data_IF_371367204380
#
_entry.id   IF_371367204380
#
_cell.length_a   1.000
_cell.length_b   1.000
_cell.length_c   1.000
_cell.angle_alpha   90.00
_cell.angle_beta   90.00
_cell.angle_gamma   90.00
#
_symmetry.space_group_name_H-M   'P 1'
#
loop_
_entity.id
_entity.type
_entity.pdbx_description
1 polymer ?
#
# COMPACT_ATOMS: atom_id res chain seq x y z
N UNK A 1 -23.48 11.89 2.56
CA UNK A 1 -22.20 11.06 1.74
C UNK A 1 -21.63 11.22 3.22
N UNK A 2 -21.27 10.07 3.96
CA UNK A 2 -20.73 9.71 5.19
C UNK A 2 -19.15 10.01 5.01
N UNK A 3 -18.45 11.12 5.24
CA UNK A 3 -17.02 10.92 4.96
C UNK A 3 -16.39 10.07 6.30
N UNK A 4 -15.33 9.26 6.88
CA UNK A 4 -14.89 8.79 7.91
C UNK A 4 -13.39 10.07 8.16
N UNK A 5 -13.15 10.94 7.54
CA UNK A 5 -12.59 12.13 7.65
C UNK A 5 -12.39 12.73 6.36
N UNK A 6 -12.04 14.35 6.47
CA UNK A 6 -11.59 14.78 5.70
C UNK A 6 -10.82 15.92 5.78
N UNK A 7 -9.98 16.17 4.91
CA UNK A 7 -8.73 17.24 4.87
C UNK A 7 -8.84 18.31 3.71
N UNK A 8 -8.86 19.72 4.35
CA UNK A 8 -8.86 20.50 3.32
C UNK A 8 -7.55 21.77 4.29
N UNK A 9 -6.77 21.81 2.98
CA UNK A 9 -5.21 22.64 2.85
C UNK A 9 -6.05 23.55 1.82
N UNK A 10 -4.90 25.06 1.91
CA UNK A 10 -5.00 25.92 0.74
C UNK A 10 -5.15 25.20 -0.52
N UNK A 11 -4.74 24.38 -1.02
CA UNK A 11 -4.77 23.99 -2.46
C UNK A 11 -6.23 22.51 -2.54
N UNK A 12 -6.30 21.69 -1.90
CA UNK A 12 -6.55 20.04 -2.09
C UNK A 12 -7.51 19.93 -1.03
N UNK A 13 -8.80 19.47 -1.75
CA UNK A 13 -9.88 18.85 -0.74
C UNK A 13 -9.71 17.11 -0.88
N UNK A 14 -9.92 16.42 -0.08
CA UNK A 14 -10.05 15.66 0.86
C UNK A 14 -10.96 15.16 1.23
N UNK A 15 -11.64 14.27 0.53
CA UNK A 15 -12.62 13.50 1.39
C UNK A 15 -12.69 11.61 0.99
N UNK A 16 -12.99 11.11 2.58
CA UNK A 16 -12.28 9.87 2.69
C UNK A 16 -13.76 9.50 3.25
N UNK A 17 -14.53 7.90 2.56
CA UNK A 17 -15.22 7.42 3.48
C UNK A 17 -15.82 5.95 3.24
N UNK A 18 -16.53 5.52 3.61
CA UNK A 18 -16.87 3.95 2.95
C UNK A 18 -17.46 4.31 1.56
N UNK A 19 -17.87 3.45 1.14
CA UNK A 19 -18.92 3.16 -0.43
C UNK A 19 -20.27 2.62 0.15
N UNK A 20 -19.76 1.55 0.87
CA UNK A 20 -21.40 1.27 1.82
C UNK A 20 -21.08 0.84 3.69
N UNK A 21 -22.27 1.12 4.29
CA UNK A 21 -21.77 0.76 5.90
C UNK A 21 -21.86 -0.49 5.99
N UNK A 22 -20.91 -1.42 6.14
CA UNK A 22 -21.01 -2.65 6.65
C UNK A 22 -20.10 -2.44 7.96
N UNK A 23 -20.63 -2.99 9.02
CA UNK A 23 -20.25 -2.50 10.57
C UNK A 23 -19.45 -4.57 10.32
N UNK A 24 -18.14 -4.24 10.55
CA UNK A 24 -17.45 -4.94 10.73
C UNK A 24 -17.35 -6.18 12.51
N UNK A 25 -16.94 -7.17 12.43
CA UNK A 25 -17.45 -8.21 13.50
C UNK A 25 -16.12 -7.40 14.58
N UNK A 26 -15.54 -7.04 14.79
CA UNK A 26 -14.51 -6.42 15.40
C UNK A 26 -14.80 -5.38 16.57
N UNK A 27 -15.90 -4.34 16.35
CA UNK A 27 -16.96 -3.37 16.36
C UNK A 27 -18.10 -4.10 17.31
N UNK A 28 -18.16 -5.80 17.38
CA UNK A 28 -19.39 -6.16 18.40
C UNK A 28 -18.58 -6.41 19.90
N UNK A 29 -17.33 -6.15 20.51
CA UNK A 29 -17.50 -6.13 21.62
C UNK A 29 -16.23 -4.68 22.38
N UNK A 30 -16.92 -4.65 23.13
CA UNK A 30 -16.73 -2.83 23.49
C UNK A 30 -15.31 -3.06 23.86
N UNK A 31 -14.71 -2.38 23.12
CA UNK A 31 -13.48 -1.20 23.93
C UNK A 31 -13.05 -0.45 22.86
N UNK A 32 -12.96 1.07 23.29
CA UNK A 32 -13.23 2.00 22.05
C UNK A 32 -11.30 1.80 21.69
N UNK A 33 -11.78 1.44 20.45
CA UNK A 33 -9.92 1.63 19.97
C UNK A 33 -9.81 2.23 19.00
N UNK A 34 -9.36 3.54 19.34
CA UNK A 34 -9.31 4.37 18.17
C UNK A 34 -8.15 4.14 17.10
N UNK A 35 -8.69 4.58 15.74
CA UNK A 35 -7.77 3.93 14.43
C UNK A 35 -6.47 5.17 14.63
N UNK A 36 -6.14 5.06 13.27
CA UNK A 36 -5.46 6.12 13.23
C UNK A 36 -5.08 6.92 12.08
N UNK A 37 -5.14 8.48 12.18
CA UNK A 37 -4.78 8.98 10.90
C UNK A 37 -3.98 10.25 11.26
N UNK A 38 -2.48 10.31 10.53
CA UNK A 38 -1.39 11.30 10.81
C UNK A 38 -1.59 11.97 9.52
N UNK A 39 -1.28 13.29 9.24
CA UNK A 39 -1.00 14.27 8.51
C UNK A 39 0.13 14.43 8.45
N UNK A 40 1.16 14.47 7.47
CA UNK A 40 2.24 14.90 6.99
C UNK A 40 2.74 15.96 6.62
N UNK A 41 3.20 17.52 6.30
CA UNK A 41 3.30 18.55 6.01
C UNK A 41 4.46 17.79 4.39
N UNK A 42 4.50 18.19 3.05
CA UNK A 42 5.20 17.64 2.51
C UNK A 42 6.14 18.76 1.69
N UNK A 43 5.15 19.85 1.27
CA UNK A 43 5.40 21.73 0.95
C UNK A 43 5.40 22.43 2.56
N UNK A 44 6.57 23.17 2.89
CA UNK A 44 7.08 24.17 3.65
C UNK A 44 5.69 24.72 4.02
N UNK A 45 4.58 25.08 3.16
CA UNK A 45 4.01 25.98 3.45
C UNK A 45 2.81 25.73 3.37
N UNK A 46 2.61 24.21 3.30
CA UNK A 46 0.62 23.94 3.60
C UNK A 46 -0.25 24.27 4.48
N UNK A 47 -1.16 24.62 4.72
CA UNK A 47 -1.83 25.50 5.80
C UNK A 47 -3.01 24.16 5.17
N UNK A 48 -3.72 23.71 6.91
CA UNK A 48 -4.45 22.44 6.91
C UNK A 48 -5.49 23.79 7.59
N UNK A 49 -6.41 24.05 6.76
CA UNK A 49 -7.70 24.92 6.98
C UNK A 49 -8.34 24.12 7.75
N UNK A 50 -8.78 23.33 7.27
CA UNK A 50 -10.06 22.22 7.94
C UNK A 50 -9.68 20.73 8.12
N UNK A 51 -9.72 20.64 9.19
CA UNK A 51 -9.52 18.75 9.48
C UNK A 51 -10.86 18.32 10.00
N UNK A 52 -11.44 16.94 9.75
CA UNK A 52 -12.39 16.26 10.18
C UNK A 52 -12.66 15.32 9.98
N UNK A 53 -12.93 14.25 11.42
CA UNK A 53 -12.57 13.08 11.33
C UNK A 53 -13.68 12.71 12.17
N UNK A 54 -14.23 11.13 11.94
CA UNK A 54 -15.31 10.48 12.47
C UNK A 54 -14.60 9.81 14.11
N UNK A 55 -15.74 9.25 14.55
CA UNK A 55 -15.50 8.37 15.62
C UNK A 55 -14.02 8.44 16.51
N UNK A 56 -14.09 9.86 16.67
CA UNK A 56 -12.95 10.36 17.77
C UNK A 56 -13.70 11.40 18.86
N UNK A 57 -12.92 11.65 20.06
CA UNK A 57 -13.25 12.80 20.93
C UNK A 57 -13.70 13.89 20.07
N UNK A 58 -13.99 14.83 20.07
CA UNK A 58 -14.40 15.98 19.74
C UNK A 58 -13.52 17.27 20.19
N UNK A 59 -12.39 16.92 21.11
CA UNK A 59 -11.24 17.87 20.80
C UNK A 59 -10.16 17.62 20.02
N UNK A 60 -10.30 16.18 19.57
CA UNK A 60 -9.43 15.57 18.71
C UNK A 60 -9.82 15.79 16.90
N UNK A 61 -10.97 15.61 17.16
CA UNK A 61 -12.02 15.41 15.67
C UNK A 61 -11.31 16.88 14.69
N UNK A 62 -10.60 17.78 15.10
CA UNK A 62 -10.44 19.13 14.19
C UNK A 62 -9.26 19.50 14.07
N UNK A 63 -8.06 19.01 15.01
CA UNK A 63 -6.90 19.10 15.53
C UNK A 63 -6.39 18.34 14.27
N UNK A 64 -5.42 19.03 13.44
CA UNK A 64 -4.70 18.08 12.52
C UNK A 64 -3.29 17.53 12.84
N UNK A 65 -2.80 17.96 14.41
CA UNK A 65 -1.93 17.46 14.90
C UNK A 65 -1.98 15.92 15.63
N UNK A 66 -3.26 16.01 15.61
CA UNK A 66 -3.46 14.51 16.45
C UNK A 66 -3.50 13.34 15.38
N UNK A 67 -3.08 12.08 16.05
CA UNK A 67 -2.81 11.06 15.38
C UNK A 67 -3.61 9.99 15.26
N UNK A 68 -5.06 10.10 16.46
CA UNK A 68 -5.90 9.40 16.37
C UNK A 68 -7.26 9.63 14.97
N UNK A 69 -7.24 8.51 14.62
CA UNK A 69 -8.18 8.38 13.59
C UNK A 69 -9.67 7.51 13.66
N UNK A 70 -10.46 6.94 12.44
CA UNK A 70 -11.26 6.28 11.81
C UNK A 70 -11.01 5.30 11.94
N UNK A 71 -11.12 3.99 12.61
CA UNK A 71 -11.60 2.62 11.98
C UNK A 71 -11.32 2.58 10.38
N UNK A 72 -10.45 1.91 10.02
CA UNK A 72 -10.52 1.08 8.77
C UNK A 72 -10.32 -0.10 8.85
N UNK A 73 -10.76 -0.77 7.64
CA UNK A 73 -10.63 -2.17 7.81
C UNK A 73 -10.57 -2.75 6.58
N UNK A 74 -9.94 -3.62 6.37
CA UNK A 74 -9.41 -4.45 5.26
C UNK A 74 -10.86 -4.96 4.30
N UNK A 75 -10.69 -5.56 2.95
CA UNK A 75 -11.70 -5.60 2.26
C UNK A 75 -12.96 -4.93 2.20
N UNK A 76 -12.75 -3.48 2.70
CA UNK A 76 -14.14 -2.62 2.47
C UNK A 76 -13.44 -2.03 1.51
N UNK A 77 -14.23 -1.58 0.55
CA UNK A 77 -14.08 -0.11 -0.55
C UNK A 77 -14.72 0.76 0.39
N UNK A 78 -13.40 1.87 0.06
CA UNK A 78 -13.93 3.32 0.15
C UNK A 78 -13.88 3.96 -0.72
N UNK A 79 -14.59 4.69 -0.59
CA UNK A 79 -14.66 6.14 -1.93
C UNK A 79 -13.77 7.07 -1.43
N UNK A 80 -13.09 7.78 -2.15
CA UNK A 80 -12.00 8.26 -2.27
C UNK A 80 -12.56 9.89 -3.26
N UNK A 81 -12.52 11.17 -2.44
CA UNK A 81 -12.46 12.10 -3.34
C UNK A 81 -11.63 13.34 -2.76
N UNK A 82 -10.67 13.57 -4.23
CA UNK A 82 -9.99 14.67 -4.06
C UNK A 82 -10.33 16.02 -5.59
N UNK A 83 -10.05 16.91 -4.67
CA UNK A 83 -10.63 18.19 -5.32
C UNK A 83 -9.31 19.39 -5.42
N UNK A 84 -9.08 20.01 -6.56
CA UNK A 84 -7.54 20.90 -6.37
C UNK A 84 -8.87 22.29 -6.51
N UNK A 85 -8.38 23.00 -5.54
CA UNK A 85 -9.21 24.16 -5.32
C UNK A 85 -8.80 25.59 -6.81
N UNK A 86 -7.56 25.28 -6.78
CA UNK A 86 -7.36 26.22 -8.20
C UNK A 86 -6.99 25.26 -9.30
N UNK A 87 -6.75 25.98 -10.30
CA UNK A 87 -6.03 24.81 -11.83
C UNK A 87 -4.99 24.74 -11.35
N UNK A 88 -4.72 23.19 -11.50
CA UNK A 88 -3.76 22.50 -11.29
C UNK A 88 -4.04 20.94 -11.37
N UNK A 89 -3.31 19.66 -11.66
CA UNK A 89 -3.52 18.32 -12.11
C UNK A 89 -2.96 17.52 -10.63
N UNK A 90 -4.04 16.96 -9.96
CA UNK A 90 -3.71 16.15 -9.22
C UNK A 90 -3.26 14.65 -9.58
N UNK A 91 -2.45 14.08 -8.38
CA UNK A 91 -2.09 12.91 -8.51
C UNK A 91 -2.53 12.21 -6.99
N UNK A 92 -2.44 10.70 -6.69
CA UNK A 92 -2.02 10.29 -5.73
C UNK A 92 -1.35 9.44 -5.74
N UNK A 93 -0.19 9.20 -4.77
CA UNK A 93 0.72 7.80 -4.50
C UNK A 93 0.49 7.19 -3.60
N UNK A 94 0.56 5.76 -3.82
CA UNK A 94 0.35 4.58 -2.70
C UNK A 94 1.79 3.87 -3.37
N UNK A 95 2.18 2.92 -2.04
CA UNK A 95 3.33 1.88 -2.18
C UNK A 95 3.05 1.08 -2.73
N UNK A 96 1.73 0.84 -3.45
CA UNK A 96 1.02 -0.21 -3.83
C UNK A 96 0.02 0.21 -4.32
N UNK A 97 0.66 0.15 -6.01
CA UNK A 97 -0.36 1.06 -7.16
C UNK A 97 -1.82 0.73 -7.32
N UNK A 98 -1.74 -1.08 -6.70
CA UNK A 98 -3.17 -1.86 -7.05
C UNK A 98 -4.20 -0.98 -5.89
N UNK A 99 -3.76 -0.40 -4.65
CA UNK A 99 -4.42 0.27 -3.95
C UNK A 99 -4.75 1.35 -4.25
N UNK A 100 -4.62 1.97 -5.36
CA UNK A 100 -5.04 3.12 -6.17
C UNK A 100 -5.63 3.07 -7.51
N UNK A 101 -5.88 1.85 -7.76
CA UNK A 101 -5.77 1.35 -8.99
C UNK A 101 -7.18 2.03 -9.81
N UNK A 102 -7.98 1.52 -9.20
CA UNK A 102 -9.82 2.26 -9.37
C UNK A 102 -9.74 3.45 -9.17
N UNK A 103 -8.69 4.49 -8.72
CA UNK A 103 -8.62 6.26 -8.85
C UNK A 103 -8.97 6.79 -10.34
N UNK A 104 -10.00 7.29 -10.07
CA UNK A 104 -10.08 7.99 -11.98
C UNK A 104 -9.48 8.89 -11.77
N UNK A 105 -9.23 10.12 -12.91
CA UNK A 105 -9.23 11.41 -13.35
C UNK A 105 -10.30 12.41 -13.77
N UNK A 106 -10.70 13.00 -13.26
CA UNK A 106 -11.71 14.32 -13.87
C UNK A 106 -11.85 15.77 -14.36
N UNK A 107 -12.05 16.47 -15.22
CA UNK A 107 -11.72 17.97 -15.38
C UNK A 107 -10.27 18.06 -15.80
N UNK A 108 -9.55 17.28 -16.54
CA UNK A 108 -8.61 17.24 -16.57
C UNK A 108 -7.42 17.19 -15.32
N UNK A 109 -7.23 16.30 -14.85
CA UNK A 109 -6.62 16.27 -13.52
C UNK A 109 -7.03 16.77 -12.22
N UNK A 110 -8.09 17.87 -12.44
CA UNK A 110 -8.57 18.91 -10.82
C UNK A 110 -9.12 17.93 -9.94
N UNK A 111 -9.97 16.60 -10.42
CA UNK A 111 -10.99 15.66 -9.75
C UNK A 111 -9.84 14.49 -9.78
N UNK A 112 -9.72 14.01 -8.53
CA UNK A 112 -9.38 12.77 -8.22
C UNK A 112 -10.48 11.98 -7.68
N UNK A 113 -11.19 10.80 -8.34
CA UNK A 113 -12.31 10.03 -7.49
C UNK A 113 -12.46 8.41 -8.10
N UNK A 114 -12.51 7.53 -6.93
CA UNK A 114 -13.01 6.17 -7.12
C UNK A 114 -12.67 5.39 -6.18
N UNK A 115 -11.85 4.71 -6.02
CA UNK A 115 -12.38 3.59 -4.55
C UNK A 115 -11.11 3.01 -4.25
N UNK A 116 -10.65 3.23 -2.93
CA UNK A 116 -9.82 2.45 -2.24
C UNK A 116 -10.26 0.95 -1.27
N UNK A 117 -9.65 -0.33 -1.65
CA UNK A 117 -9.54 -1.49 -1.43
C UNK A 117 -8.58 -2.18 -0.85
N UNK A 118 -8.28 -2.12 0.60
CA UNK A 118 -7.09 -2.81 0.82
C UNK A 118 -6.73 -4.29 0.89
N UNK A 119 -7.67 -5.20 -0.28
CA UNK A 119 -7.64 -6.17 -0.22
C UNK A 119 -7.60 -7.15 1.35
N UNK A 120 -6.54 -7.82 1.20
CA UNK A 120 -5.74 -8.43 2.32
C UNK A 120 -5.05 -7.95 3.51
N UNK A 121 -4.74 -6.57 3.30
CA UNK A 121 -3.42 -6.05 3.97
C UNK A 121 -4.14 -4.92 5.04
N UNK A 122 -3.27 -5.61 6.28
CA UNK A 122 -3.75 -4.61 7.62
C UNK A 122 -2.66 -4.06 8.09
N UNK A 123 -2.58 -2.85 8.81
CA UNK A 123 -1.75 -2.06 9.18
C UNK A 123 -1.85 -0.49 8.42
N UNK A 124 -0.64 0.21 8.76
CA UNK A 124 -0.45 1.12 8.29
C UNK A 124 -0.50 1.79 7.03
N UNK A 125 -1.07 2.06 6.37
CA UNK A 125 -1.42 2.65 4.93
C UNK A 125 -1.04 4.35 4.77
N UNK A 126 0.45 4.79 4.09
CA UNK A 126 0.19 5.98 3.69
C UNK A 126 -0.06 6.13 2.24
N UNK A 127 -0.90 7.49 1.77
CA UNK A 127 -0.91 7.71 0.55
C UNK A 127 -0.21 9.56 0.65
N UNK A 128 0.17 9.71 -0.83
CA UNK A 128 1.08 11.05 -0.73
C UNK A 128 0.05 11.81 -1.89
N UNK A 129 -0.39 12.77 -1.56
CA UNK A 129 -1.00 13.98 -2.60
C UNK A 129 0.18 14.72 -2.93
N UNK A 130 -0.13 15.07 -4.65
CA UNK A 130 0.77 15.74 -5.99
C UNK A 130 -0.33 16.64 -5.93
N UNK A 131 0.60 17.67 -6.26
CA UNK A 131 -0.59 18.99 -7.27
C UNK A 131 0.82 19.39 -8.19
N UNK A 132 0.13 18.86 -9.50
CA UNK A 132 1.19 19.42 -10.58
C UNK A 132 2.76 18.59 -10.50
N UNK A 133 2.82 17.36 -9.97
CA UNK A 133 4.04 16.41 -9.93
C UNK A 133 4.31 16.79 -8.40
N UNK A 134 4.32 17.70 -7.71
CA UNK A 134 4.94 18.54 -6.56
C UNK A 134 4.37 17.64 -5.80
N UNK A 135 4.95 17.22 -4.71
CA UNK A 135 3.92 17.01 -3.36
C UNK A 135 3.35 17.73 -2.10
N UNK A 136 2.16 17.36 -1.83
CA UNK A 136 1.78 18.67 -1.42
C UNK A 136 1.60 18.38 0.68
N UNK A 137 0.89 17.03 0.75
CA UNK A 137 1.03 16.13 1.69
C UNK A 137 1.02 15.23 1.88
N UNK A 138 1.12 14.28 3.37
CA UNK A 138 0.77 12.92 2.80
C UNK A 138 -0.52 12.60 4.15
N UNK A 139 -0.59 11.63 4.32
CA UNK A 139 -1.57 10.81 5.10
C UNK A 139 -1.66 9.79 5.43
N UNK A 140 -1.60 8.77 6.29
CA UNK A 140 -1.28 7.57 7.49
C UNK A 140 -2.15 7.09 7.33
N UNK A 141 -3.31 6.25 7.56
CA UNK A 141 -4.38 5.37 8.10
C UNK A 141 -3.85 4.11 8.66
N UNK A 142 -4.33 3.62 9.61
CA UNK A 142 -4.47 2.16 10.17
C UNK A 142 -5.25 1.47 9.70
N UNK A 143 -5.73 0.03 9.21
CA UNK A 143 -6.49 -0.84 8.21
C UNK A 143 -6.25 -1.94 9.22
N UNK A 144 -6.98 -2.21 9.64
CA UNK A 144 -7.69 -3.31 10.64
C UNK A 144 -8.54 -4.31 10.01
N UNK A 145 -8.22 -5.59 10.45
CA UNK A 145 -8.61 -7.33 10.23
C UNK A 145 -10.17 -6.97 10.30
N UNK A 146 -10.74 -7.28 9.57
CA UNK A 146 -12.53 -7.35 9.60
C UNK A 146 -12.95 -8.52 10.09
N UNK A 147 -12.09 -9.41 10.64
CA UNK A 147 -12.37 -10.91 10.66
C UNK A 147 -11.87 -10.75 12.52
N UNK A 148 -12.03 -11.48 13.82
CA UNK A 148 -11.14 -12.08 14.76
C UNK A 148 -10.33 -13.10 14.77
N UNK A 149 -10.73 -14.25 13.12
CA UNK A 149 -9.77 -15.21 13.16
C UNK A 149 -8.46 -15.19 12.33
N UNK A 150 -8.50 -13.83 11.53
CA UNK A 150 -7.38 -13.19 10.69
C UNK A 150 -6.25 -12.34 11.62
N UNK A 151 -6.61 -12.35 13.09
CA UNK A 151 -4.94 -11.98 13.64
C UNK A 151 -4.54 -12.89 14.50
N UNK A 152 -5.63 -14.18 14.91
CA UNK A 152 -4.93 -15.43 15.57
C UNK A 152 -4.25 -16.49 14.29
N UNK A 153 -4.81 -16.34 13.30
CA UNK A 153 -4.33 -16.69 11.64
C UNK A 153 -3.02 -16.07 11.63
N UNK A 154 -2.63 -15.07 11.50
CA UNK A 154 -1.86 -13.66 10.71
C UNK A 154 -0.54 -14.63 12.16
N UNK A 155 -0.93 -14.70 13.69
CA UNK A 155 -0.17 -14.82 14.89
C UNK A 155 0.58 -16.35 14.33
N UNK A 156 -0.29 -17.09 14.17
CA UNK A 156 0.09 -18.86 13.51
C UNK A 156 0.67 -18.68 12.76
N UNK A 157 0.52 -18.22 11.90
CA UNK A 157 1.21 -18.08 10.36
C UNK A 157 2.84 -17.42 10.80
N UNK A 158 3.18 -16.44 11.78
CA UNK A 158 3.92 -15.94 11.88
C UNK A 158 5.21 -16.47 12.74
N UNK A 159 4.57 -17.46 13.72
CA UNK A 159 4.77 -18.35 14.89
C UNK A 159 5.39 -19.43 14.02
N UNK A 160 4.26 -20.08 13.27
CA UNK A 160 5.01 -21.65 12.99
C UNK A 160 6.41 -20.98 11.78
N UNK A 161 6.17 -19.93 11.01
CA UNK A 161 7.26 -19.19 10.64
C UNK A 161 8.23 -18.86 11.17
N UNK A 162 9.10 -19.79 11.86
CA UNK A 162 10.14 -19.32 13.30
C UNK A 162 11.74 -18.82 12.90
N UNK A 163 11.60 -17.96 11.39
CA UNK A 163 12.47 -17.68 11.03
C UNK A 163 12.53 -16.17 10.11
N UNK A 164 13.35 -15.30 11.75
CA UNK A 164 13.10 -13.53 11.57
C UNK A 164 13.20 -13.38 10.08
N UNK A 165 13.82 -13.66 8.95
CA UNK A 165 13.64 -13.30 7.76
C UNK A 165 12.79 -13.26 6.95
N UNK A 166 12.26 -14.12 7.52
CA UNK A 166 10.38 -14.27 6.22
C UNK A 166 9.79 -13.52 7.15
N UNK A 167 9.38 -13.32 8.70
CA UNK A 167 8.55 -11.93 9.21
C UNK A 167 8.94 -10.95 8.43
N UNK A 168 10.05 -10.88 8.28
CA UNK A 168 10.75 -9.09 8.05
C UNK A 168 10.36 -9.37 6.38
N UNK A 169 10.45 -10.27 5.61
CA UNK A 169 10.15 -10.28 4.23
C UNK A 169 8.15 -10.13 4.01
N UNK A 170 7.27 -10.73 5.05
CA UNK A 170 6.02 -10.84 4.93
C UNK A 170 5.47 -9.07 5.32
N UNK A 171 6.46 -8.53 6.16
CA UNK A 171 6.51 -7.43 6.64
C UNK A 171 6.20 -6.65 5.55
N UNK A 172 7.60 -6.93 4.79
CA UNK A 172 8.18 -5.71 3.22
C UNK A 172 7.30 -6.11 2.37
N UNK A 173 6.61 -7.51 1.97
CA UNK A 173 5.44 -7.54 0.60
C UNK A 173 4.24 -7.05 1.38
N UNK A 174 3.93 -6.86 2.12
CA UNK A 174 2.63 -5.39 2.43
C UNK A 174 2.59 -4.31 2.04
N UNK A 175 2.16 -3.53 1.59
CA UNK A 175 1.78 -1.99 1.03
C UNK A 175 1.55 -1.36 3.07
N UNK A 176 0.92 -1.91 3.37
CA UNK A 176 0.78 -1.30 4.48
C UNK A 176 1.46 -2.46 5.43
N UNK A 177 2.62 -1.09 6.81
CA UNK A 177 3.50 -1.73 8.06
C UNK A 177 2.99 -1.48 9.04
N UNK A 178 3.49 -1.81 10.07
CA UNK A 178 2.98 -2.57 11.10
C UNK A 178 1.45 -2.33 12.05
N UNK A 179 1.15 -3.10 12.88
CA UNK A 179 -0.54 -3.34 13.51
C UNK A 179 -0.04 -2.72 14.59
N UNK A 180 -1.19 -1.26 15.03
CA UNK A 180 -1.20 -0.89 16.46
C UNK A 180 -1.88 -1.81 17.70
N UNK A 181 -2.35 -2.79 17.27
CA UNK A 181 -2.48 -3.46 18.61
C UNK A 181 -1.55 -3.86 19.19
N UNK A 182 -0.40 -3.46 19.50
CA UNK A 182 1.01 -3.36 20.61
C UNK A 182 1.62 -4.42 20.43
N UNK A 183 1.50 -4.75 18.86
CA UNK A 183 3.11 -5.65 17.99
C UNK A 183 3.98 -4.64 17.67
N UNK A 184 5.54 -5.06 18.26
CA UNK A 184 6.33 -4.72 17.86
C UNK A 184 7.03 -4.89 16.94
N UNK A 185 6.98 -5.54 15.76
CA UNK A 185 8.27 -5.94 14.76
C UNK A 185 9.35 -5.50 15.07
N UNK A 186 10.59 -5.97 15.47
CA UNK A 186 11.49 -5.80 15.97
C UNK A 186 12.19 -5.01 14.28
N UNK A 187 12.35 -3.46 14.66
CA UNK A 187 13.14 -2.70 13.42
C UNK A 187 14.27 -3.32 13.54
N UNK A 188 14.40 -3.86 12.56
CA UNK A 188 15.82 -4.65 12.01
C UNK A 188 16.76 -3.12 11.76
N UNK A 189 17.81 -2.93 12.65
CA UNK A 189 18.97 -1.85 11.70
C UNK A 189 19.44 -1.69 10.63
N UNK A 190 19.36 -0.69 10.31
CA UNK A 190 20.03 -0.52 8.84
C UNK A 190 21.25 -1.82 8.37
N UNK A 191 21.98 -2.38 9.32
CA UNK A 191 22.76 -3.13 9.04
C UNK A 191 21.92 -4.62 8.78
N UNK A 192 21.29 -4.66 9.70
CA UNK A 192 20.51 -6.14 9.88
C UNK A 192 19.52 -6.05 8.45
N UNK A 193 19.02 -5.02 8.07
CA UNK A 193 18.13 -4.65 7.04
C UNK A 193 19.19 -4.81 5.44
N UNK A 194 20.10 -4.54 5.43
CA UNK A 194 21.24 -4.78 4.33
C UNK A 194 21.45 -6.54 4.38
N UNK A 195 21.68 -7.22 5.25
CA UNK A 195 22.18 -8.35 5.34
C UNK A 195 21.02 -9.55 4.73
N UNK A 196 19.42 -8.66 5.15
CA UNK A 196 18.06 -9.52 4.85
C UNK A 196 18.27 -9.24 3.22
N UNK A 197 18.45 -7.95 3.02
CA UNK A 197 18.43 -7.62 1.45
C UNK A 197 19.29 -8.90 0.69
N UNK A 198 20.50 -8.59 0.99
CA UNK A 198 21.45 -9.61 0.40
C UNK A 198 21.57 -11.18 0.58
N UNK A 199 20.86 -11.39 1.81
CA UNK A 199 20.62 -12.48 1.71
C UNK A 199 19.39 -13.26 0.67
N UNK A 200 18.30 -12.24 0.59
CA UNK A 200 16.73 -12.93 -0.24
C UNK A 200 17.38 -12.23 -1.70
N UNK A 201 18.29 -11.82 -1.75
CA UNK A 201 19.00 -11.38 -3.11
C UNK A 201 20.10 -12.31 -3.64
N UNK A 202 20.74 -13.59 -2.95
CA UNK A 202 21.53 -14.53 -2.96
C UNK A 202 20.83 -15.82 -3.18
N UNK A 203 19.19 -15.36 -2.57
CA UNK A 203 18.34 -16.93 -3.14
C UNK A 203 17.67 -16.46 -4.49
N UNK A 204 17.22 -15.54 -4.91
CA UNK A 204 17.19 -14.90 -5.67
C UNK A 204 17.43 -15.45 -7.26
N UNK A 205 19.01 -15.00 -6.63
CA UNK A 205 19.94 -15.42 -7.64
C UNK A 205 20.56 -16.96 -7.87
N UNK A 206 20.19 -17.61 -7.22
CA UNK A 206 20.39 -19.38 -7.11
C UNK A 206 18.81 -19.47 -8.14
N UNK A 207 18.10 -19.32 -7.54
CA UNK A 207 16.80 -19.66 -8.25
C UNK A 207 16.63 -19.47 -9.95
N UNK A 208 16.85 -18.00 -9.94
CA UNK A 208 17.29 -17.78 -11.65
C UNK A 208 18.22 -18.47 -12.35
N UNK A 209 19.49 -18.76 -11.74
CA UNK A 209 20.24 -19.70 -12.11
C UNK A 209 20.02 -20.91 -12.20
N UNK A 210 19.44 -21.37 -11.34
CA UNK A 210 18.72 -22.78 -11.77
C UNK A 210 17.44 -23.17 -12.69
N UNK A 211 16.67 -21.33 -12.95
CA UNK A 211 15.87 -21.77 -14.05
C UNK A 211 16.48 -21.62 -15.11
N UNK A 212 17.53 -21.10 -15.36
CA UNK A 212 18.49 -20.65 -16.87
C UNK A 212 19.27 -21.79 -16.88
N UNK A 213 19.20 -22.72 -15.85
CA UNK A 213 20.43 -23.65 -16.77
C UNK A 213 19.40 -25.24 -16.45
N UNK A 214 18.03 -25.06 -16.94
CA UNK A 214 16.95 -25.95 -17.18
C UNK A 214 15.96 -25.33 -17.68
N UNK A 215 16.00 -24.78 -18.62
CA UNK A 215 15.13 -24.08 -19.96
C UNK A 215 14.33 -25.21 -19.88
N UNK A 216 12.71 -25.34 -19.94
CA UNK A 216 11.66 -26.34 -20.15
C UNK A 216 11.34 -26.60 -21.77
N UNK A 217 11.90 -25.14 -22.18
CA UNK A 217 11.94 -24.89 -23.92
C UNK A 217 13.12 -24.38 -24.42
N UNK A 218 14.53 -24.86 -24.77
CA UNK A 218 15.33 -24.50 -25.43
C UNK A 218 15.68 -24.48 -26.75
N UNK A 219 16.32 -23.66 -27.52
CA UNK A 219 16.24 -23.31 -28.72
C UNK A 219 17.31 -24.28 -28.89
N UNK A 220 17.21 -25.34 -29.72
CA UNK A 220 18.13 -26.08 -30.16
C UNK A 220 18.45 -26.33 -31.20
N UNK A 221 19.72 -25.81 -32.18
CA UNK A 221 20.38 -25.99 -33.86
C UNK A 221 20.32 -27.70 -33.91
N UNK A 222 19.22 -28.22 -34.60
CA UNK A 222 20.50 -28.93 -35.05
C UNK A 222 21.02 -29.18 -36.73
N UNK A 223 21.92 -29.84 -36.85
CA UNK A 223 22.51 -29.96 -38.13
C UNK A 223 22.13 -30.83 -39.20
N UNK A 224 21.49 -30.18 -40.29
CA UNK A 224 20.83 -31.69 -40.95
C UNK A 224 21.20 -31.71 -42.44
N UNK A 225 22.12 -32.63 -42.94
CA UNK A 225 22.81 -33.11 -43.99
C UNK A 225 21.30 -32.70 -45.31
N UNK A 226 21.87 -31.70 -45.72
CA UNK A 226 20.72 -31.38 -46.53
C UNK A 226 21.78 -31.73 -48.18
N UNK A 227 21.11 -31.44 -49.35
CA UNK A 227 21.67 -31.89 -50.40
C UNK A 227 22.47 -30.37 -50.78
N UNK A 228 23.39 -30.17 -52.10
CA UNK A 228 24.10 -28.57 -52.01
C UNK A 228 23.19 -27.61 -52.49
N UNK A 229 22.55 -28.01 -53.11
CA UNK A 229 21.16 -26.64 -53.82
C UNK A 229 19.72 -26.10 -52.83
N UNK A 230 20.10 -27.06 -51.69
CA UNK A 230 19.18 -26.72 -50.80
C UNK A 230 19.81 -25.92 -49.88
N UNK A 231 20.67 -25.95 -49.49
CA UNK A 231 21.70 -25.23 -48.22
C UNK A 231 21.15 -23.46 -49.20
N UNK A 232 20.17 -22.95 -47.64
CA UNK A 232 20.33 -21.61 -47.88
C UNK A 232 21.25 -21.05 -46.53
N UNK A 233 22.28 -21.24 -46.01
CA UNK A 233 23.28 -20.90 -44.91
C UNK A 233 24.01 -22.15 -44.53
N UNK A 234 25.05 -21.82 -45.18
CA UNK A 234 26.20 -22.94 -44.59
C UNK A 234 26.70 -22.56 -42.99
N UNK A 235 26.58 -23.44 -42.30
CA UNK A 235 27.19 -23.20 -41.19
C UNK A 235 28.90 -23.50 -40.89
N UNK A 236 28.87 -22.17 -40.28
CA UNK A 236 30.56 -21.56 -39.88
C UNK A 236 30.46 -22.30 -38.97
N UNK A 237 31.70 -23.69 -39.18
CA UNK A 237 32.34 -24.03 -37.57
C UNK A 237 33.12 -22.93 -36.81
#
# INVERSE_FOLDING_TARGET
MEALFTVETDRVYLSWGPARNKTPALLAGQVFVPGRLVLRRLREDVQFLRVWRSSVPDAAAQDPEQTIGPLLFEQIDYKLYLCAKEAGCLSILHRDPLITRDVSSEEGGRILHGYVNFGSQVGRSEFTILVDGRSEFSFEVEIFPAKLDYMTDYQQILAEVQDILTGLALGYLRATFQLGLGYRVPQPTHVEWLSLLRHVMDELERALRYIAARPVRGLNREPVMARVEKVKRVDSS
#
